data_IF_861219137178
#
_entry.id   IF_861219137178
#
_cell.length_a   1.000
_cell.length_b   1.000
_cell.length_c   1.000
_cell.angle_alpha   90.00
_cell.angle_beta   90.00
_cell.angle_gamma   90.00
#
_symmetry.space_group_name_H-M   'P 1'
#
loop_
_entity.id
_entity.type
_entity.pdbx_description
1 polymer ?
#
# COMPACT_ATOMS: atom_id res chain seq x y z
N UNK A 1 -46.93 -33.45 34.44
CA UNK A 1 -45.79 -33.40 33.28
C UNK A 1 -44.96 -32.12 32.75
N UNK A 2 -45.20 -31.17 33.65
CA UNK A 2 -44.03 -29.89 32.52
C UNK A 2 -42.61 -30.14 33.25
N UNK A 3 -42.18 -30.47 34.79
CA UNK A 3 -40.82 -30.55 35.15
C UNK A 3 -40.24 -31.11 34.54
N UNK A 4 -40.50 -32.53 33.66
CA UNK A 4 -39.82 -33.48 32.82
C UNK A 4 -39.09 -32.72 31.55
N UNK A 5 -40.22 -31.39 30.96
CA UNK A 5 -39.77 -31.76 29.72
C UNK A 5 -38.78 -29.99 29.89
N UNK A 6 -38.74 -29.22 31.14
CA UNK A 6 -38.07 -28.00 31.43
C UNK A 6 -36.98 -28.56 31.60
N UNK A 7 -36.39 -29.80 32.39
CA UNK A 7 -35.35 -30.31 32.79
C UNK A 7 -34.47 -30.95 31.28
N UNK A 8 -35.62 -31.95 30.26
CA UNK A 8 -34.91 -31.81 29.35
C UNK A 8 -34.16 -30.45 28.03
N UNK A 9 -35.17 -29.58 28.46
CA UNK A 9 -34.54 -28.50 27.41
C UNK A 9 -33.56 -28.02 28.02
N UNK A 10 -33.38 -27.63 29.43
CA UNK A 10 -32.45 -27.41 30.54
C UNK A 10 -30.72 -28.03 29.95
N UNK A 11 -31.26 -29.69 30.10
CA UNK A 11 -29.73 -30.65 29.48
C UNK A 11 -29.57 -30.11 28.05
N UNK A 12 -30.54 -29.81 27.26
CA UNK A 12 -29.77 -29.70 26.12
C UNK A 12 -29.08 -28.19 25.45
N UNK A 13 -29.91 -27.00 26.44
CA UNK A 13 -29.10 -25.39 26.45
C UNK A 13 -27.37 -26.22 27.06
N UNK A 14 -27.66 -26.75 27.73
CA UNK A 14 -26.47 -26.88 28.28
C UNK A 14 -25.43 -27.85 27.93
N UNK A 15 -25.71 -28.64 27.44
CA UNK A 15 -24.75 -29.66 26.13
C UNK A 15 -24.71 -28.95 24.94
N UNK A 16 -25.16 -27.83 24.98
CA UNK A 16 -25.02 -27.04 23.63
C UNK A 16 -24.38 -25.92 23.79
N UNK A 17 -24.04 -25.30 25.20
CA UNK A 17 -22.99 -24.47 25.50
C UNK A 17 -21.59 -25.52 26.00
N UNK A 18 -21.57 -26.57 25.93
CA UNK A 18 -20.48 -27.31 26.28
C UNK A 18 -19.55 -27.69 24.82
N UNK A 19 -19.88 -27.84 24.01
CA UNK A 19 -20.08 -28.17 22.78
C UNK A 19 -19.19 -27.02 21.62
N UNK A 20 -19.34 -25.83 22.25
CA UNK A 20 -18.52 -24.37 21.22
C UNK A 20 -18.27 -24.05 22.58
N UNK A 21 -16.63 -24.26 23.22
CA UNK A 21 -16.30 -23.22 23.15
C UNK A 21 -14.89 -23.71 22.24
N UNK A 22 -14.96 -22.38 21.28
CA UNK A 22 -13.60 -22.16 20.69
C UNK A 22 -12.77 -22.18 21.63
N UNK A 23 -11.27 -22.77 21.54
CA UNK A 23 -10.56 -22.58 22.25
C UNK A 23 -9.64 -21.09 22.03
N UNK A 24 -9.93 -20.72 22.79
CA UNK A 24 -9.73 -18.77 22.84
C UNK A 24 -8.04 -19.06 22.89
N UNK A 25 -7.36 -18.74 21.96
CA UNK A 25 -5.59 -18.23 21.05
C UNK A 25 -5.67 -17.80 22.45
N UNK A 26 -4.15 -18.21 22.85
CA UNK A 26 -3.69 -17.11 24.08
C UNK A 26 -3.76 -15.56 24.11
N UNK A 27 -3.56 -15.04 24.68
CA UNK A 27 -4.00 -13.58 24.35
C UNK A 27 -2.19 -13.23 23.81
N UNK A 28 -0.94 -13.61 23.71
CA UNK A 28 0.08 -13.97 23.32
C UNK A 28 -0.10 -13.84 21.47
N UNK A 29 -0.68 -15.03 21.28
CA UNK A 29 -0.56 -15.56 20.13
C UNK A 29 -1.40 -14.26 19.73
N UNK A 30 -2.65 -13.84 20.18
CA UNK A 30 -3.70 -13.12 18.93
C UNK A 30 -2.77 -11.43 19.56
N UNK A 31 -1.72 -11.04 20.26
CA UNK A 31 -0.98 -9.72 19.87
C UNK A 31 0.14 -10.35 18.79
N UNK A 32 0.78 -11.26 18.40
CA UNK A 32 1.48 -11.01 17.60
C UNK A 32 0.82 -11.67 16.33
N UNK A 33 -0.22 -12.00 16.42
CA UNK A 33 -1.17 -11.83 14.58
C UNK A 33 -1.71 -11.01 14.29
N UNK A 34 -2.29 -9.74 15.39
CA UNK A 34 -2.12 -8.78 15.17
C UNK A 34 -1.21 -8.08 14.91
N UNK A 35 0.27 -7.67 15.14
CA UNK A 35 1.26 -7.15 14.62
C UNK A 35 1.92 -7.87 13.42
N UNK A 36 1.86 -8.81 13.29
CA UNK A 36 1.87 -9.40 11.47
C UNK A 36 0.71 -8.97 10.26
N UNK A 37 -0.49 -8.91 10.77
CA UNK A 37 -1.79 -8.39 10.31
C UNK A 37 -1.32 -7.25 10.14
N UNK A 38 -0.93 -6.19 10.98
CA UNK A 38 -0.42 -4.74 10.61
C UNK A 38 0.73 -4.74 9.84
N UNK A 39 1.46 -5.82 10.04
CA UNK A 39 3.14 -5.32 9.03
C UNK A 39 2.36 -5.70 7.53
N UNK A 40 1.95 -6.80 7.32
CA UNK A 40 1.60 -6.93 5.85
C UNK A 40 0.66 -5.97 5.41
N UNK A 41 -0.25 -5.11 5.99
CA UNK A 41 -1.38 -4.03 5.33
C UNK A 41 -0.30 -2.90 4.99
N UNK A 42 1.20 -2.92 6.37
CA UNK A 42 1.96 -1.89 5.93
C UNK A 42 2.60 -2.25 4.59
N UNK A 43 3.20 -3.06 4.23
CA UNK A 43 3.97 -4.16 2.94
C UNK A 43 3.14 -3.47 2.20
N UNK A 44 1.47 -3.86 2.00
CA UNK A 44 0.50 -3.87 0.74
C UNK A 44 0.57 -2.17 0.22
N UNK A 45 0.60 -1.24 1.70
CA UNK A 45 0.44 0.21 1.45
C UNK A 45 1.62 0.48 0.93
N UNK A 46 3.09 -0.29 0.74
CA UNK A 46 4.33 0.09 -0.22
C UNK A 46 4.13 -0.77 -1.55
N UNK A 47 3.29 -1.17 -1.98
CA UNK A 47 2.93 -1.67 -2.89
C UNK A 47 4.20 -3.32 -2.97
N UNK A 48 4.32 -3.76 -1.95
CA UNK A 48 4.87 -4.74 -1.78
C UNK A 48 4.37 -5.90 -1.81
N UNK A 49 4.77 -7.06 -2.81
CA UNK A 49 3.87 -8.41 -3.04
C UNK A 49 3.87 -8.89 -1.38
N UNK A 50 2.29 -9.14 -0.96
CA UNK A 50 2.45 -9.78 0.18
C UNK A 50 1.48 -11.16 0.14
N UNK A 51 1.61 -11.59 -1.10
CA UNK A 51 0.49 -12.50 -1.60
C UNK A 51 1.19 -14.47 -1.09
N UNK A 52 2.46 -14.05 -0.45
CA UNK A 52 3.37 -15.02 0.14
C UNK A 52 3.09 -14.87 1.56
N UNK A 53 3.56 -13.88 2.01
CA UNK A 53 2.70 -13.38 3.40
C UNK A 53 1.63 -14.16 3.71
N UNK A 54 0.73 -13.36 3.20
CA UNK A 54 -0.66 -13.49 3.71
C UNK A 54 -1.06 -15.41 3.40
N UNK A 55 -0.71 -15.94 2.42
CA UNK A 55 -0.68 -17.71 2.27
C UNK A 55 0.00 -18.20 3.39
N UNK A 56 1.30 -17.89 4.05
CA UNK A 56 1.77 -18.90 4.95
C UNK A 56 1.31 -18.36 6.03
N UNK A 57 0.41 -17.04 6.92
CA UNK A 57 -0.32 -17.13 7.72
C UNK A 57 -1.41 -17.68 7.94
N UNK A 58 -2.38 -17.80 6.68
CA UNK A 58 -3.44 -18.12 6.43
C UNK A 58 -3.23 -20.00 6.68
N UNK A 59 -1.74 -20.58 6.12
CA UNK A 59 -1.53 -21.88 6.59
C UNK A 59 -1.31 -21.96 7.80
N UNK A 60 -0.13 -21.06 8.62
CA UNK A 60 -0.46 -21.45 10.45
C UNK A 60 -1.46 -21.37 10.82
N UNK A 61 -2.67 -20.58 10.28
CA UNK A 61 -4.06 -20.61 11.28
C UNK A 61 -4.87 -21.47 11.27
N UNK A 62 -4.84 -22.27 10.17
CA UNK A 62 -5.39 -23.77 9.56
C UNK A 62 -4.80 -24.73 10.21
N UNK A 63 -3.31 -24.91 10.62
CA UNK A 63 -2.72 -25.87 11.04
C UNK A 63 -2.83 -25.54 12.65
N UNK A 64 -3.25 -24.57 13.47
CA UNK A 64 -3.94 -24.61 14.32
C UNK A 64 -5.23 -24.79 14.94
N UNK A 65 -5.96 -24.61 13.91
CA UNK A 65 -6.93 -25.08 14.09
C UNK A 65 -7.22 -26.24 14.11
N UNK A 66 -6.88 -27.03 13.53
CA UNK A 66 -6.29 -28.74 12.98
C UNK A 66 -5.69 -28.77 14.71
N UNK A 67 -4.99 -28.74 14.98
CA UNK A 67 -3.65 -28.78 16.17
C UNK A 67 -4.90 -28.27 17.50
N UNK A 68 -5.79 -27.17 17.60
CA UNK A 68 -6.43 -27.20 18.79
C UNK A 68 -7.65 -27.51 19.07
N UNK A 69 -7.84 -28.48 17.90
CA UNK A 69 -8.79 -29.88 18.39
C UNK A 69 -8.45 -31.29 19.12
N UNK A 70 -7.16 -31.40 19.42
CA UNK A 70 -6.66 -32.45 19.64
C UNK A 70 -5.95 -32.13 21.17
N UNK A 71 -4.99 -31.24 21.11
CA UNK A 71 -3.91 -30.71 22.64
C UNK A 71 -3.43 -29.50 22.61
N UNK A 72 -4.46 -28.10 23.00
CA UNK A 72 -4.26 -26.93 22.94
C UNK A 72 -2.87 -26.30 23.10
N UNK A 73 -2.26 -26.97 24.61
CA UNK A 73 -1.05 -26.23 24.89
C UNK A 73 0.02 -26.54 24.02
N UNK A 74 0.51 -27.02 23.36
CA UNK A 74 1.25 -27.62 22.90
C UNK A 74 1.32 -26.78 20.96
N UNK A 75 0.48 -26.51 21.01
CA UNK A 75 0.58 -26.08 19.82
C UNK A 75 0.43 -24.47 19.65
N UNK A 76 0.05 -23.79 20.52
CA UNK A 76 0.23 -22.19 21.26
C UNK A 76 1.41 -22.06 21.00
N UNK A 77 2.44 -22.74 21.12
CA UNK A 77 3.92 -22.76 21.17
C UNK A 77 4.52 -22.83 19.83
N UNK A 78 3.69 -23.70 18.93
CA UNK A 78 4.78 -23.86 17.65
C UNK A 78 3.82 -22.73 16.95
N UNK A 79 2.74 -22.09 17.34
CA UNK A 79 2.00 -21.15 16.59
C UNK A 79 2.87 -19.69 16.70
N UNK A 80 3.09 -19.29 18.06
CA UNK A 80 3.94 -18.46 18.91
C UNK A 80 5.09 -18.30 17.66
N UNK A 81 5.68 -19.15 17.82
CA UNK A 81 7.10 -19.30 17.08
C UNK A 81 7.27 -19.35 15.52
N UNK A 82 6.09 -20.29 15.09
CA UNK A 82 5.73 -19.78 13.21
C UNK A 82 5.26 -17.78 12.84
N UNK A 83 4.53 -17.49 14.31
CA UNK A 83 4.69 -16.25 14.20
C UNK A 83 5.67 -15.36 14.07
N UNK A 84 6.01 -15.22 14.78
CA UNK A 84 7.51 -14.67 15.49
C UNK A 84 8.36 -15.06 14.50
N UNK A 85 8.74 -15.98 13.80
CA UNK A 85 9.87 -16.23 12.69
C UNK A 85 8.62 -15.39 11.61
N UNK A 86 7.92 -15.37 11.15
CA UNK A 86 7.05 -14.48 10.03
C UNK A 86 7.18 -12.84 10.34
N UNK A 87 7.28 -12.72 11.57
CA UNK A 87 6.86 -11.05 11.91
C UNK A 87 8.67 -10.35 11.63
N UNK A 88 9.99 -11.38 11.57
CA UNK A 88 11.35 -11.13 11.53
C UNK A 88 11.67 -11.31 9.64
N UNK A 89 11.11 -11.68 9.25
CA UNK A 89 11.08 -12.06 8.01
C UNK A 89 10.13 -10.51 7.72
N UNK A 90 9.24 -10.47 8.23
CA UNK A 90 8.58 -9.00 7.40
C UNK A 90 9.07 -7.76 7.87
N UNK A 91 9.75 -7.77 9.07
CA UNK A 91 10.61 -6.31 9.18
C UNK A 91 12.07 -6.72 8.40
N UNK A 92 12.60 -7.58 8.17
CA UNK A 92 13.57 -7.61 6.87
C UNK A 92 13.05 -7.35 5.66
N UNK A 93 11.81 -7.77 4.91
CA UNK A 93 10.99 -7.08 3.82
C UNK A 93 10.73 -6.05 4.03
N UNK A 94 10.17 -5.25 5.31
CA UNK A 94 9.79 -3.65 5.36
C UNK A 94 11.07 -2.92 5.43
N UNK A 95 12.28 -3.56 5.59
CA UNK A 95 13.89 -2.88 5.73
C UNK A 95 13.72 -2.76 4.25
N UNK A 96 13.87 -3.53 3.15
CA UNK A 96 14.00 -3.89 2.42
C UNK A 96 13.10 -2.89 1.17
N UNK A 97 11.78 -2.87 1.72
CA UNK A 97 10.97 -2.05 0.89
C UNK A 97 10.72 -0.68 0.77
N UNK A 98 12.07 -0.10 1.61
CA UNK A 98 12.14 1.69 1.69
C UNK A 98 12.21 2.15 0.89
N UNK A 99 13.36 1.60 -0.13
CA UNK A 99 13.80 2.19 -1.81
C UNK A 99 12.95 1.85 -2.67
N UNK A 100 11.66 1.06 -2.77
CA UNK A 100 10.50 0.70 -3.59
C UNK A 100 9.33 1.60 -2.79
N UNK A 101 9.58 2.42 -2.01
CA UNK A 101 8.09 3.53 -1.46
C UNK A 101 8.80 4.72 -1.49
N UNK A 102 10.15 4.60 -1.45
CA UNK A 102 10.34 6.59 -2.49
C UNK A 102 10.51 6.06 -3.34
N UNK A 103 11.03 5.53 -4.37
CA UNK A 103 10.68 5.67 -5.95
C UNK A 103 8.73 5.70 -6.50
N UNK A 104 7.87 5.25 -5.57
CA UNK A 104 6.81 5.28 -5.24
C UNK A 104 6.18 6.63 -5.58
N UNK A 105 6.69 6.93 -4.39
CA UNK A 105 6.32 8.17 -3.81
C UNK A 105 6.77 9.34 -4.75
N UNK A 106 8.23 9.46 -5.14
CA UNK A 106 8.86 10.24 -6.07
C UNK A 106 8.12 10.34 -7.68
N UNK A 107 7.85 9.10 -7.71
CA UNK A 107 6.81 9.04 -9.04
C UNK A 107 5.51 9.79 -9.25
N UNK A 108 4.86 9.62 -7.88
CA UNK A 108 3.66 10.14 -7.63
C UNK A 108 3.46 11.65 -7.42
N UNK A 109 4.73 12.65 -6.81
CA UNK A 109 5.17 13.40 -6.85
C UNK A 109 5.29 14.39 -7.82
N UNK A 110 6.08 13.40 -8.91
CA UNK A 110 6.75 14.29 -10.51
C UNK A 110 5.54 14.31 -11.01
N UNK A 111 4.42 13.61 -11.02
CA UNK A 111 3.32 13.50 -11.69
C UNK A 111 2.52 14.61 -11.25
N UNK A 112 2.37 15.04 -10.68
CA UNK A 112 1.74 16.10 -9.83
C UNK A 112 2.12 17.02 -9.90
N UNK A 113 3.38 16.93 -9.96
CA UNK A 113 4.67 18.37 -10.07
C UNK A 113 4.70 18.93 -11.78
N UNK A 114 4.11 17.47 -12.55
CA UNK A 114 4.03 17.69 -13.98
C UNK A 114 2.66 18.52 -14.61
N UNK A 115 1.80 17.91 -13.48
CA UNK A 115 0.48 18.18 -13.96
C UNK A 115 0.30 19.68 -13.55
N UNK A 116 0.70 19.96 -12.35
CA UNK A 116 0.44 21.46 -11.66
C UNK A 116 1.54 22.50 -12.84
N UNK A 117 2.68 21.80 -13.65
CA UNK A 117 3.51 22.49 -14.32
C UNK A 117 2.82 22.90 -16.23
N UNK A 118 1.45 22.38 -16.15
CA UNK A 118 0.50 22.74 -17.19
C UNK A 118 0.00 24.01 -17.66
N UNK A 119 -0.55 24.46 -16.63
CA UNK A 119 -1.23 25.80 -16.19
C UNK A 119 -0.26 27.16 -16.46
N UNK A 120 1.20 26.66 -15.77
CA UNK A 120 2.48 27.37 -15.88
C UNK A 120 3.13 27.64 -17.27
N UNK A 121 3.13 26.45 -17.69
CA UNK A 121 3.91 26.73 -19.25
C UNK A 121 2.81 27.40 -20.41
N UNK A 122 1.32 26.62 -19.88
CA UNK A 122 0.80 27.47 -21.46
C UNK A 122 0.12 28.98 -21.26
N UNK A 123 0.17 29.16 -19.16
CA UNK A 123 0.01 30.74 -19.33
C UNK A 123 0.98 32.25 -19.12
N UNK A 124 2.15 31.38 -19.30
CA UNK A 124 3.37 31.82 -18.82
C UNK A 124 4.04 31.89 -20.15
N UNK A 125 4.75 30.60 -20.70
CA UNK A 125 5.83 29.96 -21.50
C UNK A 125 5.45 30.22 -22.72
N UNK A 126 3.88 29.89 -22.98
CA UNK A 126 3.36 30.27 -24.33
C UNK A 126 3.03 31.52 -24.77
N UNK A 127 2.55 32.77 -24.04
CA UNK A 127 2.70 33.94 -24.64
C UNK A 127 3.81 34.45 -24.86
N UNK A 128 5.20 34.18 -24.24
CA UNK A 128 6.72 34.35 -24.21
C UNK A 128 7.55 33.97 -25.47
N UNK A 129 7.06 32.47 -25.76
CA UNK A 129 7.30 31.77 -27.19
C UNK A 129 6.18 32.26 -28.44
N UNK A 130 5.02 32.82 -28.36
CA UNK A 130 5.00 33.48 -29.59
C UNK A 130 5.53 34.99 -29.88
N UNK A 131 5.64 35.79 -28.69
CA UNK A 131 6.26 36.75 -28.74
C UNK A 131 7.72 37.10 -29.01
N UNK A 132 8.11 35.43 -28.89
CA UNK A 132 9.53 35.74 -28.96
C UNK A 132 9.37 35.04 -30.97
N UNK A 133 8.87 34.14 -31.24
CA UNK A 133 8.85 33.68 -32.60
C UNK A 133 8.15 34.79 -34.02
N UNK A 134 7.35 35.97 -32.77
CA UNK A 134 7.06 36.89 -33.62
C UNK A 134 7.79 37.65 -33.69
N UNK A 135 9.05 38.35 -33.16
CA UNK A 135 10.09 39.02 -33.29
C UNK A 135 10.96 38.54 -33.94
N UNK A 136 11.19 37.01 -34.06
CA UNK A 136 12.41 36.41 -35.02
C UNK A 136 11.79 36.25 -36.37
N UNK A 137 10.68 35.96 -36.61
CA UNK A 137 9.77 36.15 -38.32
C UNK A 137 10.12 37.61 -38.30
N UNK A 138 9.07 38.99 -37.65
CA UNK A 138 9.30 39.99 -38.35
C UNK A 138 10.74 40.74 -38.36
N UNK A 139 11.43 40.26 -37.68
CA UNK A 139 13.23 41.07 -37.57
C UNK A 139 13.47 40.53 -39.10
N UNK A 140 13.10 39.76 -39.96
CA UNK A 140 13.32 39.48 -41.10
C UNK A 140 13.14 40.53 -42.24
N UNK A 141 11.86 41.48 -41.88
CA UNK A 141 11.21 41.92 -42.72
C UNK A 141 11.58 43.21 -42.62
N UNK A 142 12.04 43.65 -41.70
CA UNK A 142 12.14 45.03 -41.44
C UNK A 142 13.68 45.25 -41.57
N UNK A 143 14.75 44.31 -42.33
CA UNK A 143 15.80 44.92 -42.95
C UNK A 143 16.02 45.69 -43.77
N UNK A 144 15.75 47.26 -43.56
CA UNK A 144 15.42 48.65 -44.89
C UNK A 144 16.61 48.65 -45.28
N UNK A 145 16.31 48.38 -46.60
CA UNK A 145 17.31 49.07 -47.93
C UNK A 145 18.13 50.05 -47.27
N UNK A 146 19.18 49.92 -47.16
CA UNK A 146 20.44 51.01 -46.58
C UNK A 146 20.25 51.71 -47.89
N UNK A 147 19.67 53.08 -48.32
CA UNK A 147 19.18 53.66 -49.22
C UNK A 147 20.64 54.57 -49.50
N UNK A 148 21.20 53.66 -50.99
CA UNK A 148 22.47 53.73 -51.97
C UNK A 148 21.84 55.32 -52.39
N UNK A 149 22.73 56.05 -51.62
CA UNK A 149 22.99 57.64 -52.74
C UNK A 149 23.97 57.37 -53.31
N UNK A 150 23.90 57.18 -54.02
CA UNK A 150 24.80 57.04 -55.54
C UNK A 150 24.57 58.94 -55.77
N UNK A 151 25.57 59.61 -55.26
CA UNK A 151 25.83 61.22 -55.87
C UNK A 151 26.57 61.37 -57.18
N UNK A 152 25.83 61.10 -58.42
CA UNK A 152 26.82 61.35 -59.39
C UNK A 152 26.04 62.98 -59.98
N UNK A 153 26.52 63.88 -59.93
CA UNK A 153 26.51 65.09 -60.46
C UNK A 153 28.16 65.75 -60.22
N UNK A 154 28.73 65.74 -61.81
CA UNK A 154 28.85 66.39 -62.80
C UNK A 154 29.44 67.41 -62.94
#
# INVERSE_FOLDING_TARGET
MNILLVALAAFFLASALLVVHPHALSNEALGIMSDVLGKIQLLESRKVNVSDYVRMLDEAAREYQVCARSDGQSCDEELIGKLQALSEELDKAIAGSESTYYVYVARKVAVGAALASIPIATYVLLPWLISYAWLRTKAKWVVLPRGGRKNDNR
#
